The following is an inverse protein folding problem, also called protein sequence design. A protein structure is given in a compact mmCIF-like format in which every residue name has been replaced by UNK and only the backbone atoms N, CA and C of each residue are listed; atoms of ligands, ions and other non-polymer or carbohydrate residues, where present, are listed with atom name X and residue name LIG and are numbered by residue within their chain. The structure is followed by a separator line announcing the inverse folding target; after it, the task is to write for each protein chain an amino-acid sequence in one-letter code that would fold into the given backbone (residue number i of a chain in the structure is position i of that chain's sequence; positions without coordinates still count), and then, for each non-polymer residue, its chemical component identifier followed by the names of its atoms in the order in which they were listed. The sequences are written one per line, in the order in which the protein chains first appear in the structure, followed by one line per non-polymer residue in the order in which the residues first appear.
data_IF_572294071094
#
_entry.id   IF_572294071094
#
_cell.length_a   1.000
_cell.length_b   1.000
_cell.length_c   1.000
_cell.angle_alpha   90.00
_cell.angle_beta   90.00
_cell.angle_gamma   90.00
#
_symmetry.space_group_name_H-M   'P 1'
#
loop_
_entity.id
_entity.type
_entity.pdbx_description
1 polymer ?
#
# COMPACT_ATOMS: atom_id res chain seq x y z
N UNK A 1 3.52 3.44 -4.76
CA UNK A 1 3.92 4.16 -4.38
C UNK A 1 5.05 4.59 -5.70
N UNK A 2 5.84 3.62 -5.83
CA UNK A 2 6.78 4.09 -7.46
C UNK A 2 6.34 4.10 -8.56
N UNK A 3 5.23 3.32 -8.59
CA UNK A 3 4.39 3.18 -9.86
C UNK A 3 3.14 4.53 -9.63
N UNK A 4 2.94 4.77 -8.97
CA UNK A 4 2.52 6.84 -8.66
C UNK A 4 3.23 7.96 -8.84
N UNK A 5 4.18 7.79 -8.68
CA UNK A 5 5.81 8.45 -8.77
C UNK A 5 5.85 8.60 -10.10
N UNK A 6 6.17 7.54 -11.28
CA UNK A 6 6.26 7.42 -12.32
C UNK A 6 5.01 8.23 -13.04
N UNK A 7 3.83 7.25 -13.08
CA UNK A 7 2.82 7.70 -14.01
C UNK A 7 1.22 7.35 -13.28
N UNK A 8 1.22 8.49 -11.99
CA UNK A 8 -0.38 8.63 -11.37
C UNK A 8 -1.30 8.52 -12.08
N UNK A 9 -1.39 9.17 -13.32
CA UNK A 9 -2.90 9.17 -13.83
C UNK A 9 -3.00 7.60 -14.32
N UNK A 10 -1.84 6.76 -14.63
CA UNK A 10 -1.99 5.01 -15.28
C UNK A 10 -2.26 4.48 -14.26
N UNK A 11 -1.65 4.52 -12.92
CA UNK A 11 -1.98 3.98 -11.74
C UNK A 11 -3.57 4.04 -11.54
N UNK A 12 -4.06 4.94 -11.55
CA UNK A 12 -5.65 5.26 -10.91
C UNK A 12 -6.60 4.87 -12.36
N UNK A 13 -5.39 4.26 -13.44
CA UNK A 13 -6.43 4.01 -14.68
C UNK A 13 -6.51 2.41 -14.52
N UNK A 14 -5.49 1.68 -14.00
CA UNK A 14 -5.25 0.58 -13.58
C UNK A 14 -6.15 0.29 -12.54
N UNK A 15 -6.39 0.94 -11.62
CA UNK A 15 -7.41 0.46 -10.23
C UNK A 15 -8.02 0.43 -10.64
N UNK A 16 -9.02 1.59 -11.81
CA UNK A 16 -10.38 1.66 -11.67
C UNK A 16 -10.65 0.60 -13.01
N UNK A 17 -9.74 0.42 -14.29
CA UNK A 17 -9.85 -1.16 -14.56
C UNK A 17 -10.28 -2.42 -13.45
N UNK A 18 -9.20 -2.04 -13.29
CA UNK A 18 -9.59 -3.88 -11.56
C UNK A 18 -10.72 -4.06 -11.16
N UNK A 19 -11.03 -2.45 -10.38
CA UNK A 19 -12.20 -2.59 -9.70
C UNK A 19 -13.87 -2.62 -10.59
N UNK A 20 -13.44 -2.10 -11.90
CA UNK A 20 -14.72 -2.59 -12.90
C UNK A 20 -14.83 -4.25 -13.07
N UNK A 21 -13.94 -4.82 -13.46
CA UNK A 21 -13.63 -6.17 -13.74
C UNK A 21 -13.92 -6.86 -12.09
N UNK A 22 -13.80 -6.26 -10.98
CA UNK A 22 -14.70 -6.85 -10.02
C UNK A 22 -15.46 -6.50 -9.81
N UNK A 23 -16.36 -5.60 -9.60
CA UNK A 23 -17.60 -5.37 -9.70
C UNK A 23 -18.53 -6.45 -10.71
N UNK A 24 -17.78 -6.59 -12.29
CA UNK A 24 -18.62 -7.61 -13.27
C UNK A 24 -18.49 -9.08 -12.53
N UNK A 25 -17.21 -8.99 -11.74
CA UNK A 25 -17.55 -10.43 -11.12
C UNK A 25 -17.84 -10.79 -9.59
N UNK A 26 -18.85 -9.79 -9.27
CA UNK A 26 -19.61 -10.08 -8.19
C UNK A 26 -18.23 -10.05 -6.56
N UNK A 27 -17.22 -9.31 -6.91
CA UNK A 27 -16.26 -9.51 -6.17
C UNK A 27 -15.91 -8.45 -5.30
N UNK A 28 -16.12 -7.85 -4.21
CA UNK A 28 -15.67 -6.86 -2.88
C UNK A 28 -14.09 -7.12 -2.82
N UNK A 29 -13.78 -5.23 -2.75
CA UNK A 29 -12.58 -5.49 -2.74
C UNK A 29 -12.08 -4.76 -1.19
N UNK A 30 -10.97 -5.55 -0.56
CA UNK A 30 -10.33 -4.93 0.43
C UNK A 30 -8.99 -4.27 -0.70
N UNK A 31 -8.81 -2.89 0.01
CA UNK A 31 -7.34 -2.34 -1.47
C UNK A 31 -6.45 -1.80 -0.34
N UNK A 32 -5.31 -2.03 -0.54
CA UNK A 32 -3.92 -2.06 0.18
C UNK A 32 -2.91 -0.99 -0.64
N UNK A 33 -2.89 -0.01 -0.06
CA UNK A 33 -1.64 1.02 -1.27
C UNK A 33 -0.14 0.60 -0.44
N UNK A 34 0.13 0.29 0.95
CA UNK A 34 1.32 -0.07 1.21
C UNK A 34 1.58 -1.20 1.95
N UNK A 35 2.38 -1.60 2.33
CA UNK A 35 3.23 -2.70 2.52
C UNK A 35 4.88 -2.82 3.02
N UNK A 36 5.40 -3.50 3.91
CA UNK A 36 6.38 -3.82 4.28
C UNK A 36 7.13 -5.53 3.52
N UNK A 37 6.38 -6.02 2.85
CA UNK A 37 6.59 -7.63 2.38
C UNK A 37 7.05 -7.42 0.79
N UNK A 38 8.96 -6.68 0.90
CA UNK A 38 9.16 -6.71 0.66
C UNK A 38 10.60 -7.81 0.42
N UNK A 39 9.94 -8.98 0.04
CA UNK A 39 10.57 -10.63 0.35
C UNK A 39 11.82 -10.72 -0.92
N UNK A 40 12.14 -10.03 -1.88
CA UNK A 40 13.26 -9.50 -2.22
C UNK A 40 14.66 -9.22 -2.19
N UNK A 41 14.81 -8.15 -0.78
CA UNK A 41 15.16 -7.81 -0.05
C UNK A 41 15.97 -6.36 -1.33
N UNK A 42 15.44 -6.08 -2.58
CA UNK A 42 15.54 -4.98 -3.13
C UNK A 42 14.56 -3.90 -2.58
N UNK A 43 15.17 -2.66 -3.46
CA UNK A 43 14.57 -1.57 -2.80
C UNK A 43 13.37 -1.50 -4.74
N UNK A 44 11.74 -1.49 -4.63
CA UNK A 44 11.40 -1.14 -5.59
C UNK A 44 11.96 -0.60 -6.77
N UNK A 45 11.73 -0.87 -8.08
CA UNK A 45 12.64 0.01 -9.39
C UNK A 45 11.46 -0.41 -10.38
N UNK A 46 11.03 0.47 -11.36
CA UNK A 46 10.54 0.29 -12.63
C UNK A 46 10.95 -0.29 -13.77
N UNK A 47 10.61 -1.11 -14.49
CA UNK A 47 11.10 -1.61 -15.63
C UNK A 47 10.99 -2.90 -15.59
N UNK A 48 12.01 -3.91 -16.21
CA UNK A 48 11.48 -5.33 -16.08
C UNK A 48 12.27 -5.83 -14.78
N UNK A 49 11.09 -6.95 -14.37
CA UNK A 49 11.51 -7.32 -12.88
C UNK A 49 12.28 -8.47 -13.07
N UNK A 50 12.84 -8.82 -11.86
CA UNK A 50 13.94 -10.39 -11.90
C UNK A 50 12.71 -11.61 -11.95
N UNK A 51 13.38 -12.57 -12.85
CA UNK A 51 12.50 -13.52 -12.50
C UNK A 51 12.34 -14.32 -11.11
N UNK A 52 11.01 -14.92 -11.78
CA UNK A 52 10.92 -15.47 -9.89
C UNK A 52 12.40 -16.59 -9.39
N UNK A 53 12.32 -17.02 -8.23
CA UNK A 53 12.95 -17.86 -8.56
C UNK A 53 12.79 -19.30 -7.97
N UNK A 54 12.61 -20.63 -8.13
CA UNK A 54 11.89 -21.55 -8.38
C UNK A 54 12.15 -22.31 -7.08
N UNK A 55 10.74 -22.70 -6.31
CA UNK A 55 10.43 -23.11 -4.90
C UNK A 55 10.88 -22.46 -4.12
N UNK A 56 10.88 -20.91 -4.55
CA UNK A 56 11.21 -20.02 -3.68
C UNK A 56 9.54 -19.11 -2.98
N UNK A 57 9.02 -19.64 -1.96
CA UNK A 57 7.27 -18.18 -1.97
C UNK A 57 7.77 -16.97 -2.04
N UNK A 58 7.23 -15.98 -2.19
CA UNK A 58 6.90 -15.10 -2.53
C UNK A 58 8.46 -14.32 -2.88
N UNK A 59 9.24 -15.08 -4.00
CA UNK A 59 10.69 -14.85 -4.57
C UNK A 59 10.04 -13.09 -5.09
N UNK A 60 11.08 -12.26 -5.56
CA UNK A 60 11.21 -11.09 -6.31
C UNK A 60 10.24 -10.08 -5.76
N UNK A 61 9.13 -10.33 -4.32
CA UNK A 61 7.99 -9.13 -3.99
C UNK A 61 8.94 -7.85 -4.06
N UNK A 62 8.42 -6.93 -4.20
CA UNK A 62 8.51 -5.72 -4.19
C UNK A 62 7.44 -5.18 -3.20
N UNK A 63 7.84 -4.37 -2.05
CA UNK A 63 7.05 -3.38 -1.25
C UNK A 63 7.19 -2.12 -1.98
N UNK A 64 5.62 -1.19 -1.14
CA UNK A 64 5.24 -0.09 -1.63
C UNK A 64 4.92 0.82 -0.52
N UNK A 65 6.08 1.64 0.03
CA UNK A 65 6.75 2.32 -0.68
C UNK A 65 8.06 1.65 -1.01
N UNK A 66 8.68 0.71 -0.34
CA UNK A 66 10.18 0.31 -0.20
C UNK A 66 10.66 0.55 0.94
N UNK A 67 11.59 -0.29 1.27
CA UNK A 67 12.18 -0.16 2.75
C UNK A 67 13.09 1.58 3.01
N UNK A 68 13.75 1.81 1.49
CA UNK A 68 14.56 2.85 1.87
C UNK A 68 14.05 4.40 2.09
N UNK A 69 12.46 4.22 1.77
CA UNK A 69 11.25 5.08 1.56
C UNK A 69 10.82 5.09 3.10
N UNK A 70 10.41 4.09 3.93
CA UNK A 70 10.33 3.67 5.16
C UNK A 70 11.48 4.34 6.13
N UNK A 71 12.44 4.35 5.54
CA UNK A 71 13.94 4.34 6.36
C UNK A 71 13.75 5.87 6.38
N UNK A 72 13.52 6.60 5.39
CA UNK A 72 13.89 7.88 5.28
C UNK A 72 12.38 9.11 5.66
N UNK A 73 12.77 9.72 6.87
CA UNK A 73 11.36 9.93 6.94
C UNK A 73 11.71 11.47 6.32
N UNK A 74 12.42 12.32 5.63
CA UNK A 74 12.24 13.05 4.38
C UNK A 74 11.46 13.08 3.33
N UNK A 75 11.14 11.78 3.34
CA UNK A 75 10.42 11.08 1.95
C UNK A 75 8.96 10.73 2.32
N UNK A 76 8.87 11.05 3.72
CA UNK A 76 7.11 10.75 4.03
C UNK A 76 6.64 11.80 3.69
N UNK A 77 6.62 13.22 3.12
CA UNK A 77 5.75 13.75 2.36
C UNK A 77 5.06 13.58 1.12
N UNK A 78 6.11 12.70 0.67
CA UNK A 78 5.60 12.46 -0.97
C UNK A 78 4.87 10.98 -0.75
N UNK A 79 4.85 9.84 0.34
CA UNK A 79 4.10 9.37 0.95
C UNK A 79 2.52 9.16 1.04
N UNK A 80 2.57 10.55 1.85
CA UNK A 80 1.23 11.34 2.32
C UNK A 80 0.44 11.65 1.25
N UNK A 81 1.10 12.44 -0.15
CA UNK A 81 0.45 12.67 -1.00
C UNK A 81 -0.13 11.46 -1.64
N UNK A 82 0.90 10.51 -1.62
CA UNK A 82 0.52 8.78 -2.38
C UNK A 82 -0.94 9.05 -1.64
N UNK A 83 -0.94 8.43 -0.50
CA UNK A 83 -2.01 7.97 0.14
C UNK A 83 -3.55 8.98 0.02
N UNK A 84 -3.20 10.30 -0.22
CA UNK A 84 -4.06 10.66 0.71
C UNK A 84 -4.90 10.90 -1.02
N UNK A 85 -4.10 11.14 -2.44
CA UNK A 85 -4.41 10.79 -3.38
C UNK A 85 -5.17 9.44 -3.91
N UNK A 86 -4.53 8.64 -3.06
CA UNK A 86 -5.57 6.93 -3.56
C UNK A 86 -6.91 7.41 -2.68
N UNK A 87 -6.89 7.64 -1.50
CA UNK A 87 -7.85 7.92 -0.53
C UNK A 87 -9.03 8.83 -1.38
N UNK A 88 -8.70 9.97 -1.54
CA UNK A 88 -9.49 11.13 -2.06
C UNK A 88 -10.11 10.85 -2.67
N UNK A 89 -9.66 10.19 -3.74
CA UNK A 89 -10.36 9.37 -5.12
C UNK A 89 -11.11 8.79 -5.06
N UNK A 90 -10.87 7.54 -4.42
CA UNK A 90 -11.28 6.34 -3.91
C UNK A 90 -12.70 6.33 -2.88
N UNK A 91 -12.45 6.63 -1.97
CA UNK A 91 -13.13 6.69 -0.23
C UNK A 91 -14.89 6.66 -0.56
N UNK A 92 -15.56 6.99 -1.36
CA UNK A 92 -16.96 7.17 -1.82
C UNK A 92 -17.46 5.55 -3.14
N UNK A 93 -16.28 5.03 -3.49
CA UNK A 93 -16.46 3.91 -4.11
C UNK A 93 -16.97 2.65 -4.00
N UNK A 94 -18.35 2.36 -3.96
CA UNK A 94 -18.67 0.87 -3.35
C UNK A 94 -18.04 -0.54 -3.55
N UNK A 95 -17.69 -0.13 -4.65
CA UNK A 95 -16.40 -1.40 -4.91
C UNK A 95 -15.80 -1.84 -4.25
N UNK A 96 -14.91 -0.92 -3.53
CA UNK A 96 -13.76 -0.85 -2.13
C UNK A 96 -14.66 -0.95 -0.69
N UNK A 97 -14.92 -2.02 -0.51
CA UNK A 97 -15.60 -2.22 0.98
C UNK A 97 -15.12 -1.69 2.16
N UNK A 98 -13.16 -2.32 2.41
CA UNK A 98 -12.79 -1.95 3.58
C UNK A 98 -10.95 -1.26 2.83
N UNK A 99 -10.62 -0.70 3.37
CA UNK A 99 -9.47 0.12 3.45
C UNK A 99 -8.20 -0.45 4.43
N UNK A 100 -7.29 -1.18 3.91
CA UNK A 100 -6.16 -2.23 4.60
C UNK A 100 -5.07 -1.08 4.16
N UNK A 101 -4.66 -0.18 4.81
CA UNK A 101 -3.87 1.19 4.86
C UNK A 101 -2.24 0.35 4.21
N UNK A 102 -1.93 -0.34 5.15
CA UNK A 102 -0.28 -0.92 5.64
C UNK A 102 -0.57 -2.43 6.25
N UNK A 103 0.27 -2.98 5.24
CA UNK A 103 -0.32 -4.53 5.18
C UNK A 103 1.26 -5.13 5.64
N UNK A 104 1.38 -5.88 6.96
CA UNK A 104 2.83 -5.80 7.84
C UNK A 104 3.50 -5.04 8.23
N UNK A 105 3.16 -4.27 8.52
CA UNK A 105 4.49 -3.15 9.13
C UNK A 105 5.01 -3.58 9.60
N UNK A 106 6.76 -3.68 9.40
CA UNK A 106 7.26 -4.22 10.10
C UNK A 106 8.43 -5.39 9.85
N UNK A 107 7.45 -5.40 8.81
CA UNK A 107 8.28 -6.84 8.14
C UNK A 107 9.86 -6.86 7.41
N UNK A 108 10.42 -7.84 8.13
CA UNK A 108 12.12 -7.15 7.68
C UNK A 108 12.43 -8.46 6.96
N UNK A 109 11.41 -9.53 6.83
CA UNK A 109 11.75 -10.77 6.07
C UNK A 109 12.76 -10.18 4.29
N UNK A 110 13.50 -10.93 4.36
CA UNK A 110 14.59 -10.97 2.89
C UNK A 110 14.23 -12.70 3.11
N UNK A 111 13.82 -13.32 1.52
CA UNK A 111 13.56 -14.79 1.21
C UNK A 111 14.65 -14.77 0.49
N UNK A 112 15.26 -16.31 0.81
CA UNK A 112 16.61 -16.38 -0.08
C UNK A 112 16.13 -18.08 -0.36
N UNK A 113 17.42 -18.43 -1.41
CA UNK A 113 17.33 -20.52 -1.78
C UNK A 113 17.80 -21.01 -0.15
N UNK A 114 18.67 -20.67 0.90
CA UNK A 114 19.03 -20.61 1.67
C UNK A 114 18.44 -20.58 3.14
N UNK A 115 17.31 -20.06 3.18
CA UNK A 115 16.59 -19.39 4.52
C UNK A 115 16.27 -17.85 4.79
N UNK A 116 16.31 -17.69 5.54
CA UNK A 116 15.44 -16.27 5.51
C UNK A 116 16.54 -15.21 6.02
N UNK A 117 16.75 -13.38 5.70
CA UNK A 117 17.36 -12.93 6.54
C UNK A 117 16.26 -11.64 6.91
N UNK A 118 17.02 -10.89 7.61
CA UNK A 118 16.02 -9.80 8.50
C UNK A 118 16.90 -8.49 7.95
N UNK A 119 16.37 -7.73 6.99
CA UNK A 119 16.79 -6.04 7.26
C UNK A 119 16.65 -5.22 8.37
N UNK A 120 17.29 -3.76 8.39
CA UNK A 120 17.49 -3.33 9.77
C UNK A 120 16.44 -3.26 10.34
N UNK A 121 16.71 -3.05 11.99
CA UNK A 121 15.59 -3.31 12.64
C UNK A 121 14.78 -1.88 13.07
N UNK A 122 15.24 -0.85 12.74
CA UNK A 122 14.74 0.18 13.01
C UNK A 122 13.75 0.34 12.13
N UNK A 123 13.15 -0.76 10.92
CA UNK A 123 12.46 -0.77 9.99
C UNK A 123 11.03 -0.98 11.20
N UNK A 124 11.28 -1.69 12.16
CA UNK A 124 9.89 -1.76 12.61
C UNK A 124 8.98 -0.57 13.12
N UNK A 125 10.20 0.19 13.72
CA UNK A 125 9.83 1.59 14.73
C UNK A 125 9.25 2.57 13.26
N UNK A 126 9.67 2.61 12.90
CA UNK A 126 9.32 3.35 11.41
C UNK A 126 8.20 3.40 10.87
N UNK A 127 8.24 1.94 10.14
CA UNK A 127 6.89 1.35 9.31
C UNK A 127 5.66 1.76 10.19
N UNK A 128 6.21 1.10 11.68
CA UNK A 128 4.66 1.65 12.50
C UNK A 128 4.30 3.04 12.47
N UNK A 129 5.32 4.04 12.99
CA UNK A 129 5.14 5.09 12.79
C UNK A 129 4.78 5.87 11.59
N UNK A 130 4.73 5.08 10.38
CA UNK A 130 4.53 5.47 9.06
C UNK A 130 3.08 4.74 8.82
N UNK A 131 2.73 4.04 9.96
CA UNK A 131 1.29 2.98 9.77
C UNK A 131 0.35 4.07 10.59
N UNK A 132 1.01 4.76 11.36
CA UNK A 132 0.15 5.63 12.51
C UNK A 132 -0.07 6.74 11.19
N UNK A 133 0.71 7.54 10.69
CA UNK A 133 0.49 8.50 9.72
C UNK A 133 -0.54 8.29 8.55
N UNK A 134 -0.32 7.17 7.90
CA UNK A 134 -1.71 6.77 6.69
C UNK A 134 -2.68 6.78 8.02
N UNK A 135 -2.87 6.22 8.58
CA UNK A 135 -4.32 5.92 9.38
C UNK A 135 -4.68 7.46 9.66
N UNK A 136 -3.68 8.13 9.89
CA UNK A 136 -4.55 9.75 10.28
C UNK A 136 -5.09 10.60 9.09
N UNK A 137 -3.63 10.68 8.19
CA UNK A 137 -4.16 11.15 6.52
C UNK A 137 -5.77 10.50 6.02
N UNK A 138 -5.72 9.32 6.12
CA UNK A 138 -6.93 8.65 5.56
C UNK A 138 -8.40 8.92 6.52
N UNK A 139 -8.15 9.14 7.34
CA UNK A 139 -9.49 9.90 8.48
C UNK A 139 -9.32 11.34 8.35
N UNK A 140 -8.39 11.87 8.10
CA UNK A 140 -8.79 13.53 7.64
C UNK A 140 -9.73 13.60 6.39
N UNK A 141 -9.31 12.41 5.21
CA UNK A 141 -9.62 12.41 3.94
C UNK A 141 -11.44 12.52 3.58
N UNK A 142 -11.65 11.47 4.86
CA UNK A 142 -12.98 11.40 5.13
C UNK A 142 -13.91 11.68 6.03
N UNK A 143 -13.57 12.30 6.81
CA UNK A 143 -14.15 13.14 8.11
C UNK A 143 -14.68 14.55 7.27
N UNK A 144 -13.54 14.79 6.60
CA UNK A 144 -14.55 15.97 5.65
C UNK A 144 -15.12 16.03 4.39
N UNK A 145 -16.20 14.52 4.31
CA UNK A 145 -16.68 15.05 3.16
C UNK A 145 -18.39 14.05 3.80
N UNK A 146 -18.40 14.56 5.57
CA UNK A 146 -19.68 14.09 6.23
C UNK A 146 -19.60 14.76 7.56
N UNK A 147 -20.81 15.55 7.05
CA UNK A 147 -21.49 15.91 8.15
C UNK A 147 -23.31 15.84 7.89
N UNK A 148 -23.98 15.20 9.03
CA UNK A 148 -23.88 14.54 9.99
C UNK A 148 -25.11 13.67 10.25
N UNK A 149 -25.67 13.12 9.45
CA UNK A 149 -26.84 12.34 9.47
C UNK A 149 -27.36 11.92 8.24
N UNK A 150 -26.71 10.42 7.51
CA UNK A 150 -26.83 9.99 6.61
C UNK A 150 -26.48 8.27 6.76
N UNK A 151 -27.31 7.31 7.40
CA UNK A 151 -27.37 6.32 6.66
C UNK A 151 -26.77 5.16 6.87
N UNK A 152 -26.44 4.54 8.18
CA UNK A 152 -26.58 2.97 8.04
C UNK A 152 -24.91 2.63 7.72
N UNK A 153 -24.20 2.91 9.24
CA UNK A 153 -22.81 1.90 9.42
C UNK A 153 -22.09 1.73 8.19
N UNK A 154 -21.02 2.06 8.16
CA UNK A 154 -19.21 1.04 8.13
C UNK A 154 -18.35 2.24 8.17
N UNK A 155 -17.75 2.40 9.28
CA UNK A 155 -16.38 2.44 9.82
C UNK A 155 -16.47 0.94 10.58
N UNK A 156 -15.42 0.46 10.25
CA UNK A 156 -14.34 -0.32 11.20
C UNK A 156 -13.34 0.30 11.16
N UNK A 157 -12.89 1.24 12.34
CA UNK A 157 -11.73 1.43 12.65
C UNK A 157 -11.51 1.27 13.79
#
# INVERSE_FOLDING_TARGET
FIVWQADRQGLHNRIKQFLDICERQKIKVMLTPMDDCGFSGDHPYPGKQKAAIPELHNSQAAASPGRNVVMNKSMWHEVETYIRDIISTYKDDPRIIIWDLYNEPGNRMIFTPTGEIAFDENLETLSHELMEKAFRWAREETQLSRSPWAHGMRQVF
#
